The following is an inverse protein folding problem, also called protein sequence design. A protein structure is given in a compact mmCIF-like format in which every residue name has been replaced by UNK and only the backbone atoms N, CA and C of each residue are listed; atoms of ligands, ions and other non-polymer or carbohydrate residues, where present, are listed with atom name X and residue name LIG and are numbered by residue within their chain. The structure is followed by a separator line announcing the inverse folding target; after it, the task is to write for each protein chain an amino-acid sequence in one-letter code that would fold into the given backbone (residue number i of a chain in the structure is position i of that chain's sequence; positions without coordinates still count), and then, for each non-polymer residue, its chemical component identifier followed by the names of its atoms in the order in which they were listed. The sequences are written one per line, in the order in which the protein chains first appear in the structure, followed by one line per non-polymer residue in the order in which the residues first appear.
data_IF_852458501742
#
_entry.id   IF_852458501742
#
_cell.length_a   1.000
_cell.length_b   1.000
_cell.length_c   1.000
_cell.angle_alpha   90.00
_cell.angle_beta   90.00
_cell.angle_gamma   90.00
#
_symmetry.space_group_name_H-M   'P 1'
#
loop_
_entity.id
_entity.type
_entity.pdbx_description
1 polymer ?
#
# COMPACT_ATOMS: atom_id res chain seq x y z
N UNK A 1 -18.97 -1.93 -6.05
CA UNK A 1 -19.75 -0.86 -6.50
C UNK A 1 -21.18 0.01 -6.69
N UNK A 2 -21.98 -1.31 -6.79
CA UNK A 2 -23.73 -1.30 -6.65
C UNK A 2 -24.03 -0.87 -5.66
N UNK A 3 -23.50 -1.15 -4.35
CA UNK A 3 -24.20 -0.84 -3.02
C UNK A 3 -23.70 0.39 -2.41
N UNK A 4 -22.70 0.83 -2.87
CA UNK A 4 -22.30 2.34 -2.01
C UNK A 4 -22.85 3.42 -2.46
N UNK A 5 -23.82 3.12 -4.29
CA UNK A 5 -24.50 3.81 -4.88
C UNK A 5 -25.60 4.46 -4.44
N UNK A 6 -26.76 2.75 -3.65
CA UNK A 6 -27.55 3.30 -3.76
C UNK A 6 -27.88 3.63 -1.92
N UNK A 7 -26.63 3.28 -0.80
CA UNK A 7 -26.64 3.78 -0.01
C UNK A 7 -25.93 5.54 0.17
N UNK A 8 -25.33 6.21 -0.80
CA UNK A 8 -24.96 7.35 -1.12
C UNK A 8 -26.57 8.12 -1.75
N UNK A 9 -26.76 7.24 -2.45
CA UNK A 9 -28.16 8.07 -2.97
C UNK A 9 -29.15 7.97 -1.54
N UNK A 10 -29.49 7.20 -0.64
CA UNK A 10 -30.57 7.44 -0.33
C UNK A 10 -30.18 8.30 1.13
N UNK A 11 -28.68 8.69 1.01
CA UNK A 11 -28.04 9.44 2.08
C UNK A 11 -28.16 10.91 1.83
N UNK A 12 -27.76 11.22 0.34
CA UNK A 12 -28.11 12.79 -0.67
C UNK A 12 -29.72 12.42 -0.40
N UNK A 13 -30.53 12.10 -0.08
CA UNK A 13 -32.33 11.81 -0.11
C UNK A 13 -32.65 12.60 1.16
N UNK A 14 -31.79 12.38 2.27
CA UNK A 14 -32.21 13.03 3.74
C UNK A 14 -31.44 14.02 4.38
N UNK A 15 -30.28 14.12 3.34
CA UNK A 15 -29.19 14.87 3.74
C UNK A 15 -30.03 16.64 3.69
N UNK A 16 -29.54 17.91 4.08
CA UNK A 16 -29.78 18.94 4.21
C UNK A 16 -29.31 19.52 2.41
N UNK A 17 -29.83 20.76 2.00
CA UNK A 17 -29.17 21.41 0.90
C UNK A 17 -27.59 21.41 0.99
N UNK A 18 -27.21 21.71 1.96
CA UNK A 18 -25.88 22.10 2.12
C UNK A 18 -25.11 20.97 2.31
N UNK A 19 -25.32 19.84 3.08
CA UNK A 19 -24.42 18.58 3.02
C UNK A 19 -24.60 17.77 1.58
N UNK A 20 -25.98 17.98 0.79
CA UNK A 20 -25.95 17.40 -0.20
C UNK A 20 -25.17 18.21 -1.39
N UNK A 21 -24.87 19.51 -1.30
CA UNK A 21 -24.00 19.89 -2.17
C UNK A 21 -21.96 19.98 -1.79
N UNK A 22 -22.01 19.97 -0.64
CA UNK A 22 -20.93 19.12 -0.37
C UNK A 22 -20.22 17.76 -0.24
N UNK A 23 -21.39 16.55 -0.45
CA UNK A 23 -21.55 15.24 -0.54
C UNK A 23 -20.71 15.25 -2.50
N UNK A 24 -21.69 16.03 -3.49
CA UNK A 24 -21.87 15.88 -4.44
C UNK A 24 -20.55 16.73 -5.33
N UNK A 25 -19.78 17.82 -4.04
CA UNK A 25 -18.22 18.17 -4.65
C UNK A 25 -17.55 17.16 -4.24
N UNK A 26 -17.58 16.14 -2.89
CA UNK A 26 -16.38 15.13 -2.80
C UNK A 26 -16.23 13.63 -3.54
N UNK A 27 -17.59 13.61 -4.33
CA UNK A 27 -18.13 12.47 -5.05
C UNK A 27 -17.08 12.96 -6.55
N UNK A 28 -16.80 14.10 -6.90
CA UNK A 28 -16.23 14.63 -8.40
C UNK A 28 -14.60 13.79 -8.35
N UNK A 29 -14.16 13.48 -7.07
CA UNK A 29 -12.62 13.26 -7.09
C UNK A 29 -12.54 12.09 -6.87
N UNK A 30 -11.59 10.91 -7.65
CA UNK A 30 -11.14 9.76 -7.37
C UNK A 30 -11.22 9.58 -5.70
N UNK A 31 -11.82 8.39 -5.45
CA UNK A 31 -12.05 7.38 -4.52
C UNK A 31 -10.89 7.39 -3.60
N UNK A 32 -9.56 6.66 -4.38
CA UNK A 32 -8.43 6.58 -3.84
C UNK A 32 -7.50 8.18 -4.24
N UNK A 33 -8.40 8.90 -3.63
CA UNK A 33 -7.08 10.40 -3.73
C UNK A 33 -7.22 10.81 -2.93
N UNK A 34 -6.60 12.09 -2.63
CA UNK A 34 -6.52 13.30 -1.60
C UNK A 34 -8.12 13.88 -1.29
N UNK A 35 -8.60 14.14 -2.46
CA UNK A 35 -9.46 14.88 -2.79
C UNK A 35 -11.00 13.46 -2.23
N UNK A 36 -10.40 12.34 -2.28
CA UNK A 36 -11.48 11.51 -2.30
C UNK A 36 -11.81 11.11 -0.83
N UNK A 37 -10.72 11.25 -0.02
CA UNK A 37 -10.95 11.20 1.29
C UNK A 37 -10.62 12.36 2.20
N UNK A 38 -10.57 13.56 1.63
CA UNK A 38 -10.38 14.71 2.50
C UNK A 38 -11.67 14.96 3.13
N UNK A 39 -12.02 15.80 4.40
CA UNK A 39 -13.11 16.19 5.05
C UNK A 39 -12.94 18.09 4.47
N UNK A 40 -13.85 18.73 4.21
CA UNK A 40 -14.02 20.09 4.42
C UNK A 40 -13.93 20.47 5.53
N UNK A 41 -13.78 20.24 6.83
CA UNK A 41 -14.20 21.08 8.35
C UNK A 41 -13.14 20.97 8.93
N UNK A 42 -12.61 21.88 8.11
CA UNK A 42 -11.09 22.82 8.62
C UNK A 42 -11.50 24.21 9.15
N UNK A 43 -10.45 24.56 9.90
CA UNK A 43 -10.84 25.80 10.34
C UNK A 43 -9.84 26.73 9.53
N UNK A 44 -10.09 28.10 8.75
CA UNK A 44 -9.96 29.02 7.74
C UNK A 44 -9.69 30.25 8.69
N UNK A 45 -8.72 30.68 8.79
CA UNK A 45 -8.31 32.08 9.49
C UNK A 45 -7.35 33.09 8.15
N UNK A 46 -7.82 34.18 8.45
CA UNK A 46 -7.07 35.49 7.54
C UNK A 46 -5.77 36.62 8.20
N UNK A 47 -5.08 36.59 7.24
CA UNK A 47 -3.94 37.14 7.89
C UNK A 47 -3.94 38.20 8.01
N UNK A 48 -4.52 39.31 8.26
CA UNK A 48 -4.78 40.13 8.34
C UNK A 48 -5.56 40.62 10.10
N UNK A 49 -6.28 38.88 10.38
CA UNK A 49 -6.91 38.94 11.48
C UNK A 49 -5.96 39.03 13.06
N UNK A 50 -5.83 39.47 14.35
CA UNK A 50 -4.96 39.42 15.21
C UNK A 50 -5.46 38.06 15.94
N UNK A 51 -4.42 37.73 16.77
CA UNK A 51 -4.82 36.32 17.89
C UNK A 51 -5.12 36.55 17.95
N UNK A 52 -5.75 37.58 18.96
CA UNK A 52 -7.44 37.37 19.77
C UNK A 52 -9.00 37.61 18.76
N UNK A 53 -8.70 38.11 17.76
CA UNK A 53 -10.00 37.53 16.85
C UNK A 53 -9.62 36.20 16.27
N UNK A 54 -8.40 35.37 15.59
CA UNK A 54 -8.58 34.08 15.61
C UNK A 54 -8.90 33.08 16.88
N UNK A 55 -8.96 33.70 17.91
CA UNK A 55 -9.37 32.61 18.84
C UNK A 55 -10.93 32.98 19.09
N UNK A 56 -11.24 34.49 19.29
CA UNK A 56 -12.46 34.24 19.08
C UNK A 56 -13.24 33.45 17.95
N UNK A 57 -13.01 33.43 16.87
CA UNK A 57 -13.03 33.08 15.46
C UNK A 57 -13.13 30.99 15.76
N UNK A 58 -12.33 31.21 16.17
CA UNK A 58 -12.18 29.22 16.65
C UNK A 58 -12.88 28.60 18.13
N UNK A 59 -13.37 29.86 19.20
CA UNK A 59 -14.18 29.66 20.07
C UNK A 59 -15.80 29.31 19.22
N UNK A 60 -16.19 30.32 18.59
CA UNK A 60 -17.15 30.68 17.87
C UNK A 60 -17.27 29.31 16.45
N UNK A 61 -16.49 28.95 16.00
CA UNK A 61 -16.92 27.76 14.99
C UNK A 61 -16.56 26.39 15.22
N UNK A 62 -15.45 26.35 15.94
CA UNK A 62 -14.07 25.19 16.13
C UNK A 62 -15.12 23.65 16.62
N UNK A 63 -16.29 24.00 17.36
CA UNK A 63 -17.29 23.10 17.42
C UNK A 63 -17.76 21.69 15.78
N UNK A 64 -17.87 22.49 14.88
CA UNK A 64 -18.37 22.06 13.80
C UNK A 64 -16.93 21.76 13.05
N UNK A 65 -15.88 21.69 13.10
CA UNK A 65 -14.83 21.14 12.84
C UNK A 65 -13.52 20.04 13.06
N UNK A 66 -13.46 19.30 12.10
CA UNK A 66 -12.64 17.86 12.44
C UNK A 66 -11.70 18.19 13.44
N UNK A 67 -10.81 19.48 13.10
CA UNK A 67 -10.00 19.68 13.68
C UNK A 67 -9.18 20.91 14.39
N UNK A 68 -9.21 21.79 15.32
CA UNK A 68 -8.11 23.56 15.39
C UNK A 68 -7.00 23.24 16.05
N UNK A 69 -6.37 21.79 15.82
CA UNK A 69 -5.11 21.97 16.25
C UNK A 69 -4.22 22.87 15.20
N UNK A 70 -4.66 22.90 13.84
CA UNK A 70 -3.78 23.62 12.56
C UNK A 70 -5.37 24.25 12.08
N UNK A 71 -5.17 25.93 11.97
CA UNK A 71 -6.09 26.41 11.51
C UNK A 71 -4.91 27.33 10.08
N UNK A 72 -5.62 26.81 9.15
CA UNK A 72 -4.95 27.55 7.57
C UNK A 72 -5.33 28.69 7.46
N UNK A 73 -4.13 29.03 6.83
CA UNK A 73 -4.31 30.74 6.80
C UNK A 73 -4.42 31.31 5.07
N UNK A 74 -5.73 31.72 4.55
CA UNK A 74 -5.71 32.02 3.09
C UNK A 74 -6.30 33.46 2.71
N UNK A 75 -5.80 33.62 2.01
CA UNK A 75 -5.53 34.73 0.96
C UNK A 75 -7.14 35.10 0.57
N UNK A 76 -7.48 36.33 -0.26
CA UNK A 76 -9.26 36.54 -0.44
C UNK A 76 -9.71 35.61 -2.30
N UNK A 77 -8.84 34.97 -2.34
CA UNK A 77 -8.85 33.93 -3.14
C UNK A 77 -9.19 32.43 -2.78
N UNK A 78 -8.73 32.62 -1.37
CA UNK A 78 -8.70 30.90 -0.76
C UNK A 78 -7.50 30.58 -1.13
N UNK A 79 -6.22 31.41 -1.36
CA UNK A 79 -5.23 30.70 -1.38
C UNK A 79 -4.84 30.02 -0.10
N UNK A 80 -4.07 28.73 -0.04
CA UNK A 80 -2.99 28.47 0.97
C UNK A 80 -1.75 28.98 1.03
N UNK A 81 -1.57 30.27 2.51
CA UNK A 81 -0.78 31.10 2.26
C UNK A 81 0.05 30.70 3.57
N UNK A 82 -0.63 29.92 4.87
CA UNK A 82 -0.11 29.37 5.46
C UNK A 82 -0.70 28.71 6.56
N UNK A 83 0.35 28.14 7.35
CA UNK A 83 -0.36 27.71 9.01
C UNK A 83 -0.20 28.17 10.41
N UNK A 84 -1.04 27.97 11.00
CA UNK A 84 -0.82 28.64 12.44
C UNK A 84 -1.38 27.50 13.26
N UNK A 85 -0.88 27.01 13.88
CA UNK A 85 -1.22 25.99 14.97
C UNK A 85 -1.82 26.78 16.80
N UNK A 86 -2.90 25.81 17.15
CA UNK A 86 -3.43 26.49 18.24
C UNK A 86 -2.51 26.65 19.72
N UNK A 87 -1.50 26.03 19.40
CA UNK A 87 -1.05 26.25 20.59
C UNK A 87 0.44 27.18 20.63
N UNK A 88 0.29 27.99 18.84
CA UNK A 88 0.92 28.84 18.65
C UNK A 88 0.51 30.59 19.38
N UNK A 89 -1.06 30.04 19.26
CA UNK A 89 -2.51 31.09 18.88
C UNK A 89 -2.47 31.41 20.70
N UNK A 90 -2.36 30.41 21.73
CA UNK A 90 -2.42 30.27 22.80
C UNK A 90 -1.43 31.31 23.69
N UNK A 91 -0.03 30.81 22.96
CA UNK A 91 1.40 31.13 24.05
C UNK A 91 1.72 32.58 22.98
N UNK A 92 0.97 33.22 22.26
CA UNK A 92 1.40 34.74 21.32
C UNK A 92 0.78 35.40 22.92
N UNK A 93 2.34 35.83 23.04
CA UNK A 93 2.34 37.19 24.20
C UNK A 93 2.02 38.62 23.57
N UNK A 94 1.10 38.91 22.60
CA UNK A 94 0.91 40.01 21.91
C UNK A 94 -0.93 39.73 21.12
N UNK A 95 -1.95 39.73 22.21
CA UNK A 95 -2.84 39.51 21.64
C UNK A 95 -3.62 40.24 19.88
N UNK A 96 -2.91 41.84 19.86
CA UNK A 96 -3.34 42.22 18.69
C UNK A 96 -1.78 42.19 17.56
N UNK A 97 -0.97 41.19 17.94
CA UNK A 97 -0.13 40.66 17.05
C UNK A 97 -1.02 40.08 15.49
N UNK A 98 -0.63 40.16 14.32
CA UNK A 98 -1.77 39.90 13.15
C UNK A 98 -1.16 38.34 12.66
N UNK A 99 -1.92 38.21 12.39
CA UNK A 99 -1.73 36.11 12.17
C UNK A 99 -0.62 36.15 11.44
N UNK A 100 -0.81 36.92 10.06
CA UNK A 100 0.55 36.63 9.44
C UNK A 100 2.00 36.97 9.93
N UNK A 101 2.20 37.44 10.93
CA UNK A 101 3.57 37.59 11.60
C UNK A 101 4.04 36.36 12.43
N UNK A 102 3.05 35.60 12.65
CA UNK A 102 2.36 34.22 13.29
C UNK A 102 2.57 32.91 12.63
N UNK A 103 2.43 33.09 11.61
CA UNK A 103 2.53 31.25 10.42
C UNK A 103 3.59 31.25 10.36
N UNK A 104 3.38 29.91 9.79
CA UNK A 104 4.28 29.32 9.12
C UNK A 104 4.02 29.18 7.60
N UNK A 105 4.18 30.08 6.78
CA UNK A 105 4.42 29.98 4.91
C UNK A 105 5.07 28.76 4.51
N UNK A 106 5.87 28.20 5.28
CA UNK A 106 6.37 26.74 4.41
C UNK A 106 5.43 25.45 4.49
N UNK A 107 3.59 25.41 4.19
CA UNK A 107 3.13 24.58 4.61
C UNK A 107 3.05 23.31 3.18
N UNK A 108 3.46 22.39 3.76
CA UNK A 108 3.44 20.79 3.13
C UNK A 108 2.06 20.92 2.74
N UNK A 109 1.48 20.93 1.77
CA UNK A 109 -0.09 20.90 0.91
C UNK A 109 0.25 19.55 -0.13
N UNK A 110 -1.25 18.72 -0.25
CA UNK A 110 -1.28 17.72 -1.22
C UNK A 110 -1.89 17.98 -2.23
N UNK A 111 -2.47 17.91 -3.66
CA UNK A 111 -3.12 18.07 -4.68
C UNK A 111 -4.21 17.37 -4.43
N UNK A 112 -5.57 17.39 -4.59
CA UNK A 112 -7.08 16.74 -4.85
C UNK A 112 -6.83 15.67 -5.46
N UNK A 113 -5.67 15.15 -6.68
CA UNK A 113 -5.13 13.85 -7.26
C UNK A 113 -4.10 12.86 -6.59
N UNK A 114 -3.65 13.52 -5.70
CA UNK A 114 -3.08 12.78 -4.73
C UNK A 114 -3.09 11.49 -4.47
N UNK A 115 -2.36 10.46 -4.63
CA UNK A 115 -2.88 9.14 -4.61
C UNK A 115 -3.01 9.04 -2.75
N UNK A 116 -3.78 8.90 -2.19
CA UNK A 116 -4.26 8.51 -0.74
C UNK A 116 -2.89 7.68 0.07
N UNK A 117 -2.33 6.88 -0.97
CA UNK A 117 -1.01 6.33 -0.42
C UNK A 117 0.50 7.15 0.06
N UNK A 118 0.45 7.71 -1.18
CA UNK A 118 1.61 8.99 -1.35
C UNK A 118 1.19 9.70 0.00
N UNK A 119 0.10 10.33 0.07
CA UNK A 119 -0.99 11.22 1.37
C UNK A 119 -0.39 10.47 2.56
N UNK A 120 -0.61 9.47 2.84
CA UNK A 120 -0.89 8.78 4.25
C UNK A 120 1.01 8.60 4.68
N UNK A 121 1.92 8.22 3.55
CA UNK A 121 3.07 8.21 3.37
C UNK A 121 3.87 9.70 3.82
N UNK A 122 3.43 10.67 3.97
CA UNK A 122 3.56 11.70 4.25
C UNK A 122 3.58 11.93 5.90
N UNK A 123 2.35 11.74 5.87
CA UNK A 123 2.05 11.63 7.49
C UNK A 123 3.41 10.90 8.07
N UNK A 124 3.55 9.68 8.09
CA UNK A 124 4.40 8.91 8.65
C UNK A 124 5.97 9.00 8.35
N UNK A 125 5.87 10.16 7.23
CA UNK A 125 7.51 10.78 7.48
C UNK A 125 7.69 11.82 7.98
N UNK A 126 6.46 13.21 8.41
CA UNK A 126 6.44 14.27 8.80
C UNK A 126 5.69 14.08 10.44
N UNK A 127 5.29 13.22 10.41
CA UNK A 127 4.41 13.41 11.75
C UNK A 127 3.24 14.39 12.24
N UNK A 128 2.96 14.92 10.79
CA UNK A 128 1.81 15.80 10.94
C UNK A 128 0.34 15.16 11.51
N UNK A 129 -0.75 16.26 12.13
CA UNK A 129 -1.59 15.57 12.56
C UNK A 129 -2.87 15.94 11.50
N UNK A 130 -2.85 16.98 10.42
CA UNK A 130 -3.26 16.96 9.55
C UNK A 130 -2.55 17.38 8.28
N UNK A 131 -3.42 17.50 6.63
CA UNK A 131 -2.27 17.86 6.17
C UNK A 131 -3.74 18.54 4.82
N UNK A 132 -3.31 20.07 4.49
CA UNK A 132 -4.22 20.88 3.51
C UNK A 132 -3.97 20.47 2.02
N UNK A 133 -5.29 20.09 1.83
CA UNK A 133 -5.63 19.47 0.15
C UNK A 133 -5.92 20.86 -0.63
N UNK A 134 -5.30 21.28 -1.50
CA UNK A 134 -5.45 22.09 -2.63
C UNK A 134 -6.02 21.89 -3.59
N UNK A 135 -6.58 22.63 -4.89
CA UNK A 135 -6.60 22.27 -6.04
C UNK A 135 -5.63 22.66 -7.18
N UNK A 136 -6.06 22.96 -8.31
CA UNK A 136 -4.82 23.40 -9.34
C UNK A 136 -4.48 24.62 -8.63
N UNK A 137 -5.53 25.62 -8.49
CA UNK A 137 -4.96 27.05 -8.59
C UNK A 137 -4.34 27.39 -7.23
N UNK A 138 -4.26 26.20 -6.29
CA UNK A 138 -3.56 26.43 -5.01
C UNK A 138 -4.68 26.66 -3.65
N UNK A 139 -5.93 26.77 -4.21
CA UNK A 139 -7.07 26.97 -3.17
C UNK A 139 -7.06 25.90 -1.98
N UNK A 140 -7.40 26.44 -1.08
CA UNK A 140 -7.71 25.15 0.26
C UNK A 140 -8.90 24.78 -0.14
N UNK A 141 -8.84 23.17 -0.22
CA UNK A 141 -10.83 22.71 -0.40
C UNK A 141 -10.81 21.70 0.62
N UNK A 142 -9.88 21.15 1.36
CA UNK A 142 -10.08 20.36 2.24
C UNK A 142 -9.32 19.82 3.17
N UNK A 143 -8.60 18.92 4.18
CA UNK A 143 -7.98 18.30 4.95
C UNK A 143 -7.77 16.47 4.67
N UNK A 144 -6.73 16.28 4.78
CA UNK A 144 -6.50 15.08 5.41
C UNK A 144 -6.22 14.89 7.01
N UNK A 145 -6.57 13.86 7.71
CA UNK A 145 -6.18 14.32 9.54
C UNK A 145 -5.61 12.55 9.36
N UNK A 146 -4.68 12.79 10.51
CA UNK A 146 -3.91 11.01 10.64
C UNK A 146 -5.00 9.96 10.89
N UNK A 147 -6.09 10.29 11.34
CA UNK A 147 -6.91 9.12 11.93
C UNK A 147 -7.37 8.17 10.05
N UNK A 148 -7.74 9.48 9.59
CA UNK A 148 -8.24 8.53 7.98
C UNK A 148 -6.85 8.10 7.71
N UNK A 149 -5.20 8.65 7.79
CA UNK A 149 -4.26 8.28 7.18
C UNK A 149 -3.99 7.17 7.58
N UNK A 150 -4.38 6.76 9.11
CA UNK A 150 -3.98 5.39 9.49
C UNK A 150 -4.73 4.36 8.75
N UNK A 151 -5.94 5.06 9.01
CA UNK A 151 -6.89 3.64 8.15
C UNK A 151 -6.87 3.48 6.69
N UNK A 152 -6.46 4.37 6.14
CA UNK A 152 -5.96 3.99 4.66
C UNK A 152 -4.34 3.30 4.97
N UNK A 153 -3.77 3.26 5.15
CA UNK A 153 -2.16 2.57 5.55
C UNK A 153 -2.71 1.04 6.15
N UNK A 154 -3.75 0.66 6.68
CA UNK A 154 -4.23 -0.72 7.24
C UNK A 154 -4.50 -1.20 5.98
N UNK A 155 -5.59 -0.42 5.15
CA UNK A 155 -6.42 -0.34 3.96
C UNK A 155 -5.09 -1.08 3.21
N UNK A 156 -4.25 -0.48 2.54
CA UNK A 156 -3.57 -0.50 1.78
C UNK A 156 -2.61 -1.81 1.80
N UNK A 157 -2.08 -1.83 3.47
CA UNK A 157 -1.23 -2.83 3.32
C UNK A 157 -2.11 -4.08 3.97
N UNK A 158 -3.59 -4.70 3.82
CA UNK A 158 -4.64 -5.44 3.55
C UNK A 158 -4.49 -5.91 1.92
N UNK A 159 -4.33 -5.14 1.39
CA UNK A 159 -4.65 -4.85 -0.31
C UNK A 159 -3.38 -5.60 -0.60
N UNK A 160 -2.13 -5.03 -0.20
CA UNK A 160 -1.12 -5.70 -0.45
C UNK A 160 -0.52 -7.07 -0.29
N UNK A 161 -0.99 -7.73 1.15
CA UNK A 161 -1.41 -8.88 1.36
C UNK A 161 -2.46 -9.93 0.45
N UNK A 162 -3.28 -9.14 0.00
CA UNK A 162 -4.11 -9.82 -0.64
C UNK A 162 -3.33 -10.18 -1.93
N UNK A 163 -2.90 -8.83 -3.02
CA UNK A 163 -2.43 -9.02 -4.12
C UNK A 163 -0.88 -10.22 -4.23
N UNK A 164 -0.14 -10.24 -2.60
CA UNK A 164 1.31 -11.17 -2.81
C UNK A 164 0.21 -12.80 -2.88
N UNK A 165 -0.54 -12.86 -2.48
CA UNK A 165 -1.29 -14.02 -2.53
C UNK A 165 -2.36 -14.16 -3.53
N UNK A 166 -2.46 -13.46 -4.80
CA UNK A 166 -3.16 -13.24 -5.82
C UNK A 166 -4.73 -13.42 -5.68
N UNK A 167 -5.17 -12.90 -4.14
CA UNK A 167 -6.32 -13.18 -3.46
C UNK A 167 -6.91 -12.17 -3.78
N UNK A 168 -8.30 -11.85 -4.63
CA UNK A 168 -9.35 -10.25 -5.01
C UNK A 168 -9.16 -9.55 -3.07
N UNK A 169 -8.65 -8.66 -3.05
CA UNK A 169 -9.22 -7.43 -2.05
C UNK A 169 -10.72 -7.47 -2.06
N UNK A 170 -10.42 -7.47 -0.47
CA UNK A 170 -12.14 -6.79 0.01
C UNK A 170 -11.83 -6.03 1.13
N UNK A 171 -12.75 -5.10 1.15
CA UNK A 171 -13.02 -4.10 2.09
C UNK A 171 -14.08 -4.52 3.65
N UNK A 172 -14.57 -5.95 3.56
CA UNK A 172 -15.33 -6.56 4.60
C UNK A 172 -14.28 -7.06 5.40
N UNK A 173 -15.08 -7.01 7.10
CA UNK A 173 -14.20 -8.03 7.74
C UNK A 173 -14.70 -9.24 7.17
N UNK A 174 -13.79 -10.25 7.76
CA UNK A 174 -14.11 -11.55 7.30
C UNK A 174 -15.05 -11.97 7.38
N UNK A 175 -15.64 -12.26 8.58
CA UNK A 175 -17.04 -12.69 9.49
C UNK A 175 -18.24 -12.64 8.71
N UNK A 176 -17.91 -10.91 8.02
CA UNK A 176 -19.30 -10.57 6.82
C UNK A 176 -19.22 -10.80 5.58
N UNK A 177 -17.89 -11.06 5.68
CA UNK A 177 -17.82 -11.86 3.87
C UNK A 177 -18.49 -13.23 3.28
N UNK A 178 -19.46 -12.92 2.66
CA UNK A 178 -20.11 -14.44 2.15
C UNK A 178 -19.17 -15.78 1.64
N UNK A 179 -19.76 -16.49 1.90
CA UNK A 179 -18.85 -18.00 0.99
C UNK A 179 -18.66 -17.53 -0.22
N UNK A 180 -19.16 -17.06 -1.12
CA UNK A 180 -19.62 -16.96 -2.09
C UNK A 180 -18.54 -15.51 -2.68
N UNK A 181 -18.34 -14.58 -1.67
CA UNK A 181 -17.46 -13.95 -1.97
C UNK A 181 -15.72 -14.26 -1.97
N UNK A 182 -15.71 -14.80 -0.88
CA UNK A 182 -14.38 -15.72 -0.79
C UNK A 182 -14.06 -16.81 -1.77
N UNK A 183 -15.24 -17.21 -2.46
CA UNK A 183 -15.11 -18.23 -3.51
C UNK A 183 -14.73 -17.43 -4.66
N UNK A 184 -15.04 -16.30 -4.82
CA UNK A 184 -15.00 -15.55 -5.94
C UNK A 184 -13.76 -14.96 -6.11
N UNK A 185 -13.03 -14.95 -5.23
CA UNK A 185 -11.91 -14.11 -4.39
C UNK A 185 -10.49 -14.93 -5.01
N UNK A 186 -10.77 -15.99 -4.64
CA UNK A 186 -9.87 -17.16 -4.86
C UNK A 186 -9.74 -18.17 -5.98
N UNK A 187 -11.39 -18.44 -6.50
CA UNK A 187 -11.37 -19.40 -7.75
C UNK A 187 -10.54 -19.47 -9.03
N UNK A 188 -10.38 -17.62 -9.39
CA UNK A 188 -9.85 -17.76 -10.59
C UNK A 188 -8.38 -17.90 -10.46
N UNK A 189 -7.39 -17.20 -9.73
CA UNK A 189 -6.14 -18.05 -9.61
C UNK A 189 -5.40 -19.24 -9.54
N UNK A 190 -6.86 -19.77 -8.81
CA UNK A 190 -6.40 -21.37 -8.55
C UNK A 190 -7.13 -21.98 -9.84
N UNK A 191 -8.02 -21.60 -10.60
CA UNK A 191 -8.14 -22.15 -11.93
C UNK A 191 -7.24 -21.79 -12.97
N UNK A 192 -6.07 -20.73 -12.95
CA UNK A 192 -5.09 -20.47 -13.64
C UNK A 192 -4.13 -21.66 -13.43
N UNK A 193 -3.22 -21.56 -12.07
CA UNK A 193 -2.75 -22.65 -11.91
C UNK A 193 -2.93 -23.77 -12.48
N UNK A 194 -4.06 -24.12 -11.85
CA UNK A 194 -4.99 -25.68 -12.78
C UNK A 194 -4.03 -25.66 -14.18
N UNK A 195 -4.96 -24.65 -14.86
CA UNK A 195 -4.21 -24.95 -16.43
C UNK A 195 -2.58 -24.87 -16.87
N UNK A 196 -1.63 -23.99 -15.74
CA UNK A 196 -0.40 -23.87 -15.68
C UNK A 196 0.08 -25.32 -15.29
N UNK A 197 -0.45 -26.11 -14.33
CA UNK A 197 0.14 -27.45 -14.11
C UNK A 197 -0.12 -28.25 -15.22
N UNK A 198 -1.33 -28.33 -16.01
CA UNK A 198 -1.32 -29.10 -17.15
C UNK A 198 -0.06 -28.85 -18.52
N UNK A 199 0.75 -27.56 -18.54
CA UNK A 199 1.97 -27.35 -19.06
C UNK A 199 3.21 -28.19 -18.53
N UNK A 200 2.87 -28.09 -17.37
CA UNK A 200 4.05 -28.83 -17.05
C UNK A 200 3.83 -30.23 -16.52
N UNK A 201 3.00 -30.78 -16.74
CA UNK A 201 2.83 -32.18 -17.01
C UNK A 201 3.21 -32.71 -18.49
N UNK A 202 2.80 -32.03 -19.48
CA UNK A 202 3.38 -32.32 -20.69
C UNK A 202 4.64 -32.44 -20.89
N UNK A 203 5.40 -31.36 -20.04
CA UNK A 203 6.86 -30.89 -20.24
C UNK A 203 7.72 -31.73 -19.55
N UNK A 204 7.07 -32.60 -18.31
CA UNK A 204 7.13 -34.02 -17.53
C UNK A 204 7.26 -35.29 -18.79
N UNK A 205 5.79 -35.17 -19.23
CA UNK A 205 5.96 -36.63 -20.15
C UNK A 205 6.71 -36.47 -21.40
N UNK A 206 7.25 -35.36 -21.76
CA UNK A 206 7.85 -35.12 -22.85
C UNK A 206 9.74 -35.28 -22.90
N UNK A 207 9.93 -35.85 -21.09
CA UNK A 207 10.96 -36.52 -20.86
C UNK A 207 10.64 -37.39 -20.17
N UNK A 208 9.83 -38.63 -20.38
CA UNK A 208 9.38 -39.71 -20.01
C UNK A 208 10.65 -40.86 -19.90
N UNK A 209 10.98 -41.17 -20.52
CA UNK A 209 12.46 -41.83 -21.01
C UNK A 209 13.26 -41.35 -20.28
N UNK A 210 13.79 -40.25 -20.46
CA UNK A 210 15.02 -39.90 -19.53
C UNK A 210 14.51 -40.33 -18.14
N UNK A 211 13.76 -39.82 -17.62
CA UNK A 211 13.57 -40.35 -16.53
C UNK A 211 13.00 -41.90 -15.87
N UNK A 212 12.36 -42.77 -16.80
CA UNK A 212 12.57 -44.14 -16.56
C UNK A 212 13.75 -44.66 -16.02
N UNK A 213 14.49 -44.01 -17.28
CA UNK A 213 16.28 -44.49 -17.41
C UNK A 213 16.86 -44.14 -15.80
N UNK A 214 16.34 -43.03 -15.12
CA UNK A 214 16.95 -42.69 -13.79
C UNK A 214 15.69 -42.15 -12.70
N UNK A 215 14.51 -43.64 -12.38
CA UNK A 215 13.24 -43.41 -11.82
C UNK A 215 13.23 -42.70 -10.62
N UNK A 216 14.59 -42.74 -9.83
CA UNK A 216 14.89 -41.97 -8.69
C UNK A 216 14.53 -40.68 -9.11
N UNK A 217 14.84 -40.15 -9.98
CA UNK A 217 15.04 -38.81 -10.00
C UNK A 217 13.44 -37.79 -10.05
N UNK A 218 12.44 -38.88 -10.55
CA UNK A 218 10.73 -38.23 -10.44
C UNK A 218 10.59 -38.12 -8.52
N UNK A 219 11.32 -39.00 -8.18
CA UNK A 219 10.69 -38.95 -6.56
C UNK A 219 10.88 -37.12 -6.23
N UNK A 220 12.57 -36.80 -6.87
CA UNK A 220 12.41 -34.89 -6.16
C UNK A 220 12.12 -34.15 -7.09
N UNK A 221 11.25 -34.18 -8.35
CA UNK A 221 10.56 -33.38 -8.65
C UNK A 221 9.53 -32.36 -7.48
N UNK A 222 8.95 -33.43 -6.54
CA UNK A 222 8.18 -31.93 -5.65
C UNK A 222 9.45 -31.38 -4.79
N UNK A 223 10.61 -32.05 -3.92
CA UNK A 223 10.87 -31.20 -4.05
C UNK A 223 11.81 -30.09 -4.35
N UNK A 224 12.36 -30.26 -5.40
CA UNK A 224 12.80 -29.05 -6.31
C UNK A 224 11.69 -27.97 -6.78
N UNK A 225 10.48 -28.45 -7.22
CA UNK A 225 8.92 -27.34 -6.90
C UNK A 225 9.04 -26.34 -5.85
N UNK A 226 8.76 -27.45 -4.72
CA UNK A 226 8.25 -26.47 -3.79
C UNK A 226 9.59 -25.65 -3.09
N UNK A 227 11.09 -26.53 -3.17
CA UNK A 227 11.61 -25.38 -2.87
C UNK A 227 12.44 -23.93 -3.68
N UNK A 228 11.91 -24.21 -4.91
CA UNK A 228 11.80 -22.88 -6.02
C UNK A 228 10.90 -22.05 -5.64
N UNK A 229 9.47 -22.54 -5.27
CA UNK A 229 8.33 -21.91 -5.39
C UNK A 229 8.28 -21.61 -3.97
N UNK A 230 8.76 -21.84 -2.91
CA UNK A 230 9.13 -20.83 -1.20
C UNK A 230 10.23 -19.78 -1.60
N UNK A 231 11.36 -20.00 -2.28
CA UNK A 231 12.54 -19.04 -2.27
C UNK A 231 11.92 -17.98 -3.33
N UNK A 232 11.05 -18.09 -4.59
CA UNK A 232 10.21 -17.08 -5.50
C UNK A 232 9.52 -15.90 -4.48
N UNK A 233 8.33 -17.16 -3.48
CA UNK A 233 7.60 -16.56 -2.38
C UNK A 233 8.03 -15.33 -1.85
N UNK A 234 9.73 -16.00 -1.27
CA UNK A 234 10.35 -15.11 0.05
C UNK A 234 10.77 -13.54 -0.74
N UNK A 235 11.57 -13.80 -2.50
CA UNK A 235 12.15 -12.85 -2.80
C UNK A 235 10.52 -11.72 -2.91
N UNK A 236 9.63 -12.25 -3.81
CA UNK A 236 8.22 -11.20 -3.88
C UNK A 236 7.37 -10.69 -2.34
N UNK A 237 7.24 -11.27 -1.60
CA UNK A 237 7.49 -10.86 -0.38
C UNK A 237 8.06 -9.55 0.43
N UNK A 238 9.73 -10.17 -0.11
CA UNK A 238 10.39 -8.61 0.52
C UNK A 238 10.46 -7.63 -0.51
N UNK A 239 10.29 -7.95 -1.78
CA UNK A 239 10.40 -6.73 -3.21
C UNK A 239 8.98 -5.98 -2.75
N UNK A 240 7.79 -6.65 -2.59
CA UNK A 240 6.80 -5.38 -2.21
C UNK A 240 6.66 -5.17 -0.82
N UNK A 241 7.04 -5.53 0.13
CA UNK A 241 7.40 -4.65 1.26
C UNK A 241 8.32 -3.43 1.01
N UNK A 242 9.43 -4.03 0.27
CA UNK A 242 10.31 -2.87 0.29
C UNK A 242 9.68 -1.49 -0.86
N UNK A 243 8.87 -2.26 -1.76
CA UNK A 243 8.15 -1.17 -2.48
C UNK A 243 7.12 -0.18 -1.25
N UNK A 244 6.46 -0.61 -0.81
CA UNK A 244 4.96 -0.72 0.18
C UNK A 244 5.41 0.56 0.96
N UNK A 245 7.20 0.52 1.69
CA UNK A 245 7.79 1.46 2.47
C UNK A 245 8.66 1.89 1.84
N UNK A 246 8.55 2.11 0.95
CA UNK A 246 9.43 3.34 -0.50
C UNK A 246 10.85 3.24 -0.46
N UNK A 247 11.47 1.99 0.49
CA UNK A 247 12.20 1.83 0.21
C UNK A 247 13.25 1.18 -0.74
N UNK A 248 12.39 0.80 -2.02
CA UNK A 248 12.50 0.35 -3.02
C UNK A 248 11.39 1.09 -4.27
N UNK A 249 12.18 1.46 -5.69
CA UNK A 249 11.48 1.88 -6.77
C UNK A 249 11.63 1.08 -7.83
N UNK A 250 10.83 1.45 -8.76
CA UNK A 250 10.82 0.52 -10.19
C UNK A 250 12.23 0.52 -10.67
N UNK A 251 12.65 2.65 -10.93
CA UNK A 251 13.92 1.96 -11.31
C UNK A 251 14.92 1.36 -10.98
N UNK A 252 15.47 0.80 -9.59
CA UNK A 252 16.17 0.07 -9.05
C UNK A 252 16.54 -1.66 -9.24
N UNK A 253 15.33 -1.47 -10.14
CA UNK A 253 15.12 -2.88 -10.58
C UNK A 253 16.37 -3.80 -10.99
N UNK A 254 17.38 -3.33 -11.64
CA UNK A 254 18.80 -3.68 -12.07
C UNK A 254 19.56 -4.52 -10.90
N UNK A 255 19.39 -3.54 -9.80
CA UNK A 255 20.05 -3.61 -8.67
C UNK A 255 19.37 -4.65 -7.86
N UNK A 256 18.20 -4.68 -8.27
CA UNK A 256 17.53 -5.55 -7.19
C UNK A 256 17.75 -6.96 -7.53
N UNK A 257 17.69 -6.97 -8.79
CA UNK A 257 18.13 -8.09 -9.85
C UNK A 257 19.38 -8.80 -9.54
N UNK A 258 20.21 -8.05 -9.03
CA UNK A 258 21.82 -8.26 -9.08
C UNK A 258 21.56 -8.85 -7.67
N UNK A 259 21.45 -8.13 -6.17
CA UNK A 259 21.39 -8.68 -5.20
C UNK A 259 20.23 -9.84 -4.97
N UNK A 260 19.57 -9.94 -5.26
CA UNK A 260 18.35 -11.36 -5.31
C UNK A 260 19.51 -12.43 -6.02
N UNK A 261 19.73 -12.36 -7.05
CA UNK A 261 20.97 -13.48 -8.00
C UNK A 261 21.44 -13.60 -6.66
N UNK A 262 22.61 -12.87 -6.30
CA UNK A 262 23.64 -13.21 -5.00
C UNK A 262 23.04 -13.84 -3.56
N UNK A 263 21.54 -13.64 -3.18
CA UNK A 263 21.11 -14.34 -2.21
C UNK A 263 20.84 -16.10 -2.54
N UNK A 264 19.94 -15.67 -3.81
CA UNK A 264 19.36 -16.97 -4.43
C UNK A 264 20.90 -18.39 -4.51
N UNK A 265 21.88 -17.68 -4.83
CA UNK A 265 22.85 -18.44 -5.42
C UNK A 265 23.98 -19.13 -3.84
N UNK A 266 23.78 -18.03 -2.70
CA UNK A 266 24.22 -18.50 -1.23
C UNK A 266 23.18 -19.45 -1.13
N UNK A 267 21.49 -18.94 -0.92
CA UNK A 267 20.53 -19.78 -0.09
C UNK A 267 20.80 -21.69 -1.52
N UNK A 268 20.28 -21.45 -2.45
CA UNK A 268 20.56 -22.51 -3.11
C UNK A 268 21.81 -23.40 -3.10
N UNK A 269 22.86 -22.68 -3.04
CA UNK A 269 24.35 -23.26 -1.98
C UNK A 269 24.35 -24.23 -1.14
N UNK A 270 24.35 -23.33 -0.40
CA UNK A 270 23.59 -23.86 1.27
C UNK A 270 22.83 -25.32 1.01
N UNK A 271 21.31 -24.79 0.51
CA UNK A 271 20.29 -26.33 0.61
C UNK A 271 21.23 -27.64 -0.33
N UNK A 272 21.37 -26.90 -1.41
CA UNK A 272 22.41 -27.98 -2.25
C UNK A 272 23.34 -28.66 -1.45
N UNK A 273 24.76 -28.20 -0.58
CA UNK A 273 25.31 -29.06 -0.12
C UNK A 273 24.82 -29.67 1.34
N UNK A 274 23.88 -29.23 1.85
CA UNK A 274 22.90 -30.21 3.04
C UNK A 274 21.92 -31.04 2.04
N UNK A 275 21.64 -31.05 0.96
CA UNK A 275 20.83 -31.96 0.54
C UNK A 275 21.95 -33.12 -0.15
N UNK A 276 22.95 -32.80 -0.62
CA UNK A 276 23.99 -33.72 -1.40
C UNK A 276 24.23 -34.55 -0.15
N UNK A 277 24.25 -34.17 1.16
CA UNK A 277 24.79 -35.03 2.22
C UNK A 277 23.62 -35.77 2.39
N UNK A 278 22.29 -35.17 2.64
CA UNK A 278 21.04 -36.23 2.89
C UNK A 278 21.41 -37.37 2.06
N UNK A 279 21.10 -37.09 0.45
CA UNK A 279 21.14 -37.86 -0.60
C UNK A 279 22.26 -39.06 -0.91
N UNK A 280 23.77 -38.63 -0.47
CA UNK A 280 24.26 -39.64 0.25
C UNK A 280 24.47 -40.59 1.24
N UNK A 281 24.24 -40.09 2.06
CA UNK A 281 23.94 -40.42 3.61
C UNK A 281 22.61 -41.07 3.70
N UNK A 282 21.61 -40.58 3.31
CA UNK A 282 19.83 -41.23 4.13
C UNK A 282 19.41 -42.13 2.53
N UNK A 283 19.61 -41.44 2.02
CA UNK A 283 18.90 -42.62 0.19
C UNK A 283 19.78 -42.74 -0.63
N UNK A 284 21.33 -42.55 0.12
CA UNK A 284 21.70 -44.03 -0.55
C UNK A 284 22.11 -44.04 -2.09
N UNK A 285 22.01 -42.47 -2.76
CA UNK A 285 21.71 -42.20 -4.37
C UNK A 285 23.50 -42.29 -4.41
N UNK A 286 23.76 -42.59 -5.72
CA UNK A 286 24.77 -42.69 -6.14
C UNK A 286 25.37 -40.80 -6.70
N UNK A 287 26.53 -40.74 -6.21
CA UNK A 287 26.86 -39.27 -6.15
C UNK A 287 27.09 -38.04 -7.49
N UNK A 288 26.67 -39.31 -9.28
CA UNK A 288 26.27 -38.62 -9.82
C UNK A 288 24.85 -37.85 -10.02
N UNK A 289 23.98 -38.62 -9.83
CA UNK A 289 22.67 -38.44 -9.68
C UNK A 289 22.16 -37.34 -8.28
N UNK A 290 22.90 -37.22 -7.22
CA UNK A 290 23.21 -36.51 -6.16
C UNK A 290 23.03 -34.94 -6.74
N UNK A 291 24.81 -35.11 -7.48
CA UNK A 291 25.05 -33.72 -8.33
C UNK A 291 24.03 -33.44 -9.02
N UNK A 292 23.26 -34.07 -10.13
CA UNK A 292 22.35 -33.56 -11.11
C UNK A 292 21.27 -32.78 -10.33
N UNK A 293 20.93 -33.61 -9.01
CA UNK A 293 19.85 -33.24 -8.41
C UNK A 293 19.87 -31.95 -7.68
N UNK A 294 20.91 -31.43 -6.77
CA UNK A 294 21.68 -30.16 -6.30
C UNK A 294 21.92 -29.50 -7.46
N UNK A 295 22.62 -29.72 -8.40
CA UNK A 295 22.55 -28.29 -9.49
C UNK A 295 21.04 -28.04 -9.87
N UNK A 296 20.05 -28.90 -10.19
CA UNK A 296 19.42 -28.72 -10.42
C UNK A 296 18.53 -27.72 -9.43
N UNK A 297 18.28 -27.90 -8.14
CA UNK A 297 17.85 -27.58 -7.16
C UNK A 297 18.38 -25.66 -7.26
N UNK A 298 19.96 -25.75 -6.96
CA UNK A 298 20.42 -23.99 -7.27
C UNK A 298 19.77 -23.44 -8.45
N UNK A 299 19.80 -24.34 -9.75
CA UNK A 299 19.38 -23.35 -10.69
C UNK A 299 17.50 -23.03 -10.58
N UNK A 300 17.00 -23.67 -9.75
CA UNK A 300 15.80 -23.80 -9.91
C UNK A 300 15.59 -22.82 -8.42
N UNK A 301 15.87 -22.38 -7.51
CA UNK A 301 15.59 -21.59 -6.32
C UNK A 301 16.23 -20.01 -7.39
N UNK A 302 17.25 -20.15 -8.35
CA UNK A 302 18.15 -18.99 -8.77
C UNK A 302 16.73 -18.59 -9.38
N UNK A 303 16.39 -19.30 -10.53
CA UNK A 303 15.19 -19.18 -11.77
C UNK A 303 14.09 -18.32 -11.46
N UNK A 304 13.42 -19.34 -10.08
CA UNK A 304 12.43 -18.71 -9.22
C UNK A 304 12.34 -17.51 -8.67
N UNK A 305 13.35 -17.22 -7.89
CA UNK A 305 13.20 -16.63 -7.12
C UNK A 305 13.41 -14.86 -8.24
N UNK A 306 14.20 -15.15 -9.16
CA UNK A 306 14.38 -13.80 -10.18
C UNK A 306 13.04 -13.79 -10.92
N UNK A 307 12.13 -14.89 -11.56
CA UNK A 307 11.07 -14.30 -11.88
C UNK A 307 10.06 -13.69 -11.35
N UNK A 308 9.79 -13.90 -10.22
CA UNK A 308 8.99 -13.82 -8.86
C UNK A 308 9.06 -12.12 -8.63
N UNK A 309 10.33 -11.32 -8.88
CA UNK A 309 10.52 -9.72 -8.73
C UNK A 309 9.55 -9.43 -10.02
#
# INVERSE_FOLDING_TARGET
MYKRQNVVKRILGQADPTTRRMINELLKYPEDSAGGVMTTELMELRPDMTVAQAMEAIRRNGFDKETINNCYVTDDSRRLIGVVSLRALVLAKNTEEPIKDLMDSNVVSVSTTTDQEDVSNLFEKYGFLAIPVVDAENRLVGIVTIDDAISILQDEASEDIAKMNAIGPSDKPYFKQSMWDLYKSRAPWLLFLMISATFSSLVIRGYEDALAAVTVLTAYIPMLTDAGGNAGSQSTSTIIRGMAVGDIQPHDLPRILWRESRVALLCGGTLAVCNFVKLLVFDRIAAPVALVVCLTLICTILLLSLIHI
#
